data_IF_044072696669
#
_entry.id   IF_044072696669
#
_cell.length_a   1.000
_cell.length_b   1.000
_cell.length_c   1.000
_cell.angle_alpha   90.00
_cell.angle_beta   90.00
_cell.angle_gamma   90.00
#
_symmetry.space_group_name_H-M   'P 1'
#
loop_
_entity.id
_entity.type
_entity.pdbx_description
1 polymer ?
#
# COMPACT_ATOMS: atom_id res chain seq x y z
N UNK A 1 5.61 -3.52 5.73
CA UNK A 1 5.13 -2.07 5.95
C UNK A 1 6.21 -0.85 6.33
N UNK A 2 7.58 -0.90 6.45
CA UNK A 2 8.30 0.31 5.96
C UNK A 2 8.07 1.00 4.72
N UNK A 3 8.03 0.43 3.62
CA UNK A 3 8.02 0.64 2.37
C UNK A 3 6.49 1.01 2.16
N UNK A 4 5.57 0.85 2.59
CA UNK A 4 4.43 1.28 2.63
C UNK A 4 4.02 2.78 3.31
N UNK A 5 4.71 2.48 4.28
CA UNK A 5 4.46 3.70 4.88
C UNK A 5 5.44 4.73 4.88
N UNK A 6 6.40 4.36 3.91
CA UNK A 6 7.81 5.55 3.05
C UNK A 6 6.55 6.25 2.24
N UNK A 7 5.88 5.27 1.11
CA UNK A 7 5.32 6.07 0.57
C UNK A 7 4.40 6.48 0.61
N UNK A 8 3.63 6.60 1.86
CA UNK A 8 2.52 7.53 2.38
C UNK A 8 3.48 8.50 2.65
N UNK A 9 4.40 8.66 3.41
CA UNK A 9 5.09 9.90 3.46
C UNK A 9 5.89 10.56 2.48
N UNK A 10 6.46 9.64 1.72
CA UNK A 10 6.56 10.82 0.46
C UNK A 10 5.99 11.51 -0.33
N UNK A 11 4.94 10.46 -0.83
CA UNK A 11 3.47 11.01 -1.50
C UNK A 11 3.13 12.74 -0.67
N UNK A 12 2.34 12.06 0.36
CA UNK A 12 1.99 13.51 1.69
C UNK A 12 2.95 15.05 1.09
N UNK A 13 4.20 15.05 1.54
CA UNK A 13 5.44 15.98 0.82
C UNK A 13 5.38 16.65 -0.79
N UNK A 14 5.17 15.72 -1.70
CA UNK A 14 4.96 15.77 -2.57
C UNK A 14 3.62 16.27 -3.57
N UNK A 15 2.76 15.98 -2.96
CA UNK A 15 1.07 16.37 -3.28
C UNK A 15 1.31 17.79 -4.34
N UNK A 16 1.62 18.74 -2.83
CA UNK A 16 1.55 19.89 -3.81
C UNK A 16 2.32 20.42 -4.90
N UNK A 17 3.60 20.09 -5.26
CA UNK A 17 4.24 20.40 -6.19
C UNK A 17 3.79 19.36 -7.53
N UNK A 18 3.55 18.21 -6.65
CA UNK A 18 2.66 17.40 -8.63
C UNK A 18 1.36 17.63 -8.68
N UNK A 19 0.56 18.58 -8.09
CA UNK A 19 -0.95 18.91 -8.26
C UNK A 19 -0.36 20.37 -8.89
N UNK A 20 0.30 21.32 -8.60
CA UNK A 20 0.70 22.32 -9.23
C UNK A 20 1.34 21.77 -10.48
N UNK A 21 2.36 21.47 -10.53
CA UNK A 21 3.27 20.71 -12.07
C UNK A 21 1.94 19.95 -13.19
N UNK A 22 0.70 19.84 -12.49
CA UNK A 22 -0.18 19.11 -13.35
C UNK A 22 -1.38 20.37 -13.76
N UNK A 23 -1.39 21.16 -13.14
CA UNK A 23 -2.23 22.08 -12.68
C UNK A 23 -3.62 21.84 -12.88
N UNK A 24 -3.93 20.60 -12.04
CA UNK A 24 -5.25 20.04 -11.42
C UNK A 24 -5.18 20.05 -10.12
N UNK A 25 -6.45 20.89 -9.53
CA UNK A 25 -6.73 21.09 -7.96
C UNK A 25 -7.40 19.53 -7.86
N UNK A 26 -8.07 18.82 -8.80
CA UNK A 26 -9.17 17.86 -8.40
C UNK A 26 -8.19 16.67 -7.89
N UNK A 27 -7.00 16.54 -8.50
CA UNK A 27 -5.69 15.50 -8.03
C UNK A 27 -5.52 15.30 -6.79
N UNK A 28 -5.28 16.34 -6.04
CA UNK A 28 -4.95 16.74 -4.42
C UNK A 28 -5.58 15.63 -4.30
N UNK A 29 -6.92 15.17 -3.83
CA UNK A 29 -7.74 14.95 -3.14
C UNK A 29 -7.48 13.05 -3.55
N UNK A 30 -7.96 12.54 -4.86
CA UNK A 30 -8.12 11.42 -5.67
C UNK A 30 -6.53 10.84 -5.35
N UNK A 31 -5.26 11.43 -5.39
CA UNK A 31 -4.31 10.68 -5.32
C UNK A 31 -4.50 10.15 -4.03
N UNK A 32 -4.31 10.20 -2.91
CA UNK A 32 -4.59 9.81 -1.90
C UNK A 32 -5.95 9.17 -2.01
N UNK A 33 -6.80 9.76 -2.41
CA UNK A 33 -8.44 8.68 -2.07
C UNK A 33 -8.00 7.90 -3.27
N UNK A 34 -7.50 6.99 -4.08
CA UNK A 34 -7.84 6.07 -4.96
C UNK A 34 -6.54 4.86 -4.54
N UNK A 35 -5.76 5.63 -3.27
CA UNK A 35 -4.66 4.52 -2.60
C UNK A 35 -5.62 3.94 -1.66
N UNK A 36 -6.37 4.34 -1.23
CA UNK A 36 -7.01 4.33 -0.14
C UNK A 36 -7.99 3.37 -0.33
N UNK A 37 -8.72 3.85 -1.28
CA UNK A 37 -10.02 2.91 -2.17
C UNK A 37 -9.35 1.81 -2.36
N UNK A 38 -8.48 1.87 -2.91
CA UNK A 38 -7.85 0.38 -3.25
C UNK A 38 -7.38 -0.13 -2.33
N UNK A 39 -6.59 0.25 -1.25
CA UNK A 39 -5.98 -0.47 -0.23
C UNK A 39 -7.28 -0.94 0.43
N UNK A 40 -8.21 -0.71 0.70
CA UNK A 40 -9.35 -1.33 1.78
C UNK A 40 -10.37 -2.20 0.52
N UNK A 41 -10.16 -1.95 -0.36
CA UNK A 41 -11.47 -3.01 -1.18
C UNK A 41 -10.38 -4.77 -1.24
N UNK A 42 -9.01 -4.33 -1.54
CA UNK A 42 -8.24 -5.57 -1.93
C UNK A 42 -7.64 -6.07 -0.93
N UNK A 43 -7.22 -5.23 0.09
CA UNK A 43 -7.29 -5.80 2.11
C UNK A 43 -7.79 -7.16 2.30
N UNK A 44 -8.74 -7.39 1.88
CA UNK A 44 -9.46 -8.66 2.54
C UNK A 44 -9.48 -9.66 1.30
N UNK A 45 -9.36 -9.41 -0.06
CA UNK A 45 -8.89 -9.92 -1.13
C UNK A 45 -7.65 -10.98 -0.73
N UNK A 46 -6.38 -9.82 -0.39
CA UNK A 46 -5.39 -10.72 -0.49
C UNK A 46 -5.05 -11.70 0.81
N UNK A 47 -6.31 -10.98 1.90
CA UNK A 47 -6.32 -12.55 3.24
C UNK A 47 -6.50 -13.61 2.94
N UNK A 48 -7.60 -13.52 1.91
CA UNK A 48 -8.51 -14.99 2.21
C UNK A 48 -7.63 -15.70 1.21
N UNK A 49 -7.03 -14.73 -0.54
CA UNK A 49 -6.04 -15.21 -0.80
C UNK A 49 -4.32 -16.38 -0.43
N UNK A 50 -4.34 -15.49 0.74
CA UNK A 50 -3.17 -16.36 1.59
C UNK A 50 -3.35 -17.57 2.02
N UNK A 51 -4.71 -17.03 2.75
CA UNK A 51 -5.25 -18.79 3.49
C UNK A 51 -5.28 -20.22 2.56
N UNK A 52 -5.04 -20.05 1.06
CA UNK A 52 -5.20 -20.55 -0.22
C UNK A 52 -4.11 -21.05 -0.08
N UNK A 53 -2.82 -20.19 -0.80
CA UNK A 53 -1.93 -20.42 -1.60
C UNK A 53 -0.76 -20.41 -0.29
N UNK A 54 -0.83 -20.14 1.09
CA UNK A 54 -0.01 -19.78 1.87
C UNK A 54 0.44 -18.35 2.23
N UNK A 55 1.15 -17.82 3.44
CA UNK A 55 1.88 -16.59 3.63
C UNK A 55 2.96 -15.88 2.58
N UNK A 56 3.39 -16.96 2.91
CA UNK A 56 5.05 -16.07 1.93
C UNK A 56 4.99 -16.04 0.49
N UNK A 57 4.45 -16.90 0.14
CA UNK A 57 4.23 -16.62 -1.76
C UNK A 57 3.24 -15.61 -1.39
N UNK A 58 2.19 -15.49 -1.05
CA UNK A 58 1.59 -14.30 -1.41
C UNK A 58 2.25 -12.47 -0.58
N UNK A 59 3.55 -12.68 -0.11
CA UNK A 59 3.72 -11.30 0.77
C UNK A 59 4.92 -10.94 -0.80
N UNK A 60 5.22 -12.15 -1.28
CA UNK A 60 6.51 -11.71 -2.33
C UNK A 60 5.47 -11.18 -3.25
N UNK A 61 4.44 -12.05 -3.49
CA UNK A 61 3.44 -11.11 -4.91
C UNK A 61 3.12 -9.61 -4.21
N UNK A 62 2.82 -9.41 -3.28
CA UNK A 62 2.30 -8.13 -3.11
C UNK A 62 3.33 -7.18 -3.31
N UNK A 63 4.95 -7.64 -2.75
CA UNK A 63 5.51 -6.93 -2.73
C UNK A 63 6.25 -6.85 -4.68
N UNK A 64 6.09 -7.49 -5.22
CA UNK A 64 5.96 -7.66 -6.62
C UNK A 64 4.91 -6.34 -7.33
N UNK A 65 4.15 -7.05 -7.05
CA UNK A 65 2.93 -5.85 -7.52
C UNK A 65 3.20 -4.35 -6.63
N UNK A 66 3.83 -3.99 -5.85
CA UNK A 66 3.78 -2.61 -5.13
C UNK A 66 4.81 -2.56 -6.15
N UNK A 67 6.26 -2.83 -6.34
CA UNK A 67 7.26 -2.39 -7.29
C UNK A 67 6.99 -2.41 -8.11
N UNK A 68 6.05 -3.18 -8.96
CA UNK A 68 5.60 -2.69 -10.74
C UNK A 68 4.90 -1.29 -10.99
N UNK A 69 3.82 -1.52 -9.68
CA UNK A 69 2.88 -0.13 -9.31
C UNK A 69 4.08 1.04 -8.88
N UNK A 70 5.16 1.67 -8.13
CA UNK A 70 5.91 2.16 -7.52
C UNK A 70 6.19 2.44 -9.42
N UNK A 71 6.72 1.83 -10.29
CA UNK A 71 7.91 2.23 -11.42
C UNK A 71 6.40 2.79 -12.13
N UNK A 72 5.34 2.35 -12.17
CA UNK A 72 4.38 2.81 -12.69
C UNK A 72 4.04 4.81 -12.78
N UNK A 73 4.26 4.65 -11.05
CA UNK A 73 3.92 5.98 -10.46
C UNK A 73 4.77 6.79 -11.18
N UNK A 74 6.01 6.55 -11.20
CA UNK A 74 7.49 7.32 -11.87
C UNK A 74 6.73 8.35 -13.31
N UNK A 75 6.68 6.91 -14.22
CA UNK A 75 6.38 6.90 -15.22
C UNK A 75 5.06 7.98 -15.98
N UNK A 76 4.45 8.34 -14.66
CA UNK A 76 3.75 9.59 -15.14
C UNK A 76 3.27 10.80 -15.73
N UNK A 77 2.89 10.91 -16.60
CA UNK A 77 2.99 12.15 -17.41
C UNK A 77 1.62 12.74 -17.31
N UNK A 78 0.38 12.07 -17.18
CA UNK A 78 -1.02 13.16 -16.91
C UNK A 78 -1.81 12.84 -15.53
N UNK A 79 -2.33 13.04 -14.83
CA UNK A 79 -3.06 13.14 -13.60
C UNK A 79 -3.73 11.67 -13.53
N UNK A 80 -4.87 11.35 -14.67
CA UNK A 80 -5.19 10.22 -14.81
C UNK A 80 -4.38 9.03 -14.21
N UNK A 81 -3.34 9.08 -15.66
CA UNK A 81 -2.41 8.10 -14.99
C UNK A 81 -1.45 8.04 -13.89
N UNK A 82 -1.74 9.28 -13.40
CA UNK A 82 -0.57 9.10 -11.40
C UNK A 82 -2.17 8.40 -10.87
N UNK A 83 -3.13 9.16 -10.97
CA UNK A 83 -4.02 8.09 -10.03
C UNK A 83 -4.47 6.42 -10.17
N UNK A 84 -4.27 6.30 -11.52
CA UNK A 84 -4.42 5.21 -11.68
C UNK A 84 -3.19 4.33 -10.81
N UNK A 85 -1.68 4.68 -11.35
CA UNK A 85 -0.69 4.27 -10.57
C UNK A 85 -0.79 4.14 -9.17
N UNK A 86 -1.25 5.29 -8.46
CA UNK A 86 -1.70 5.04 -7.16
C UNK A 86 -2.73 4.20 -6.55
N UNK A 87 -3.87 3.99 -7.27
CA UNK A 87 -4.75 2.59 -6.96
C UNK A 87 -4.01 1.43 -7.17
N UNK A 88 -3.61 1.36 -8.01
CA UNK A 88 -2.65 0.20 -7.93
C UNK A 88 -1.44 -0.08 -7.07
N UNK A 89 -0.72 1.14 -6.87
CA UNK A 89 -0.12 0.87 -5.24
C UNK A 89 -1.11 0.70 -4.24
N UNK A 90 -2.02 1.19 -4.18
CA UNK A 90 -2.98 0.57 -2.88
C UNK A 90 -3.59 -0.71 -3.64
N UNK A 91 -3.45 -1.31 -3.68
CA UNK A 91 -3.78 -2.72 -4.15
C UNK A 91 -2.38 -3.67 -3.44
N UNK A 92 -1.56 -3.05 -3.87
CA UNK A 92 -0.11 -3.79 -3.25
C UNK A 92 0.07 -3.23 -2.14
N UNK A 93 -0.06 -1.93 -1.65
CA UNK A 93 0.34 -1.80 -0.13
C UNK A 93 -0.69 -2.29 1.23
N UNK A 94 -2.13 -2.35 0.63
CA UNK A 94 -3.25 -2.76 1.44
C UNK A 94 -3.15 -4.30 1.71
N UNK A 95 -2.56 -5.37 0.60
CA UNK A 95 -2.16 -6.75 0.73
C UNK A 95 -0.84 -6.61 1.47
N UNK A 96 0.11 -5.93 1.68
CA UNK A 96 0.93 -5.99 2.55
C UNK A 96 0.63 -5.82 3.85
N UNK A 97 0.01 -4.60 4.09
CA UNK A 97 -0.57 -4.58 5.89
C UNK A 97 -1.26 -5.40 5.94
N UNK A 98 -2.10 -6.25 5.24
CA UNK A 98 -3.10 -7.14 5.93
C UNK A 98 -1.93 -8.76 6.08
N UNK A 99 -1.44 -8.87 5.40
CA UNK A 99 -0.62 -9.47 5.19
C UNK A 99 0.48 -10.28 6.43
N UNK A 100 1.27 -9.06 6.63
CA UNK A 100 2.54 -9.15 7.80
C UNK A 100 1.75 -9.32 8.79
N UNK A 101 0.23 -8.57 9.34
CA UNK A 101 -0.68 -8.46 10.12
C UNK A 101 -1.08 -9.72 10.59
N UNK A 102 -1.74 -10.43 9.41
CA UNK A 102 -1.99 -11.86 9.54
C UNK A 102 -0.87 -13.32 9.93
N UNK A 103 0.24 -12.68 9.41
CA UNK A 103 1.72 -13.62 9.80
C UNK A 103 2.20 -13.51 11.00
N UNK A 104 1.92 -12.46 11.71
CA UNK A 104 2.44 -11.88 13.26
C UNK A 104 1.49 -12.30 14.12
N UNK A 105 0.16 -12.60 13.69
CA UNK A 105 -1.27 -13.46 14.31
C UNK A 105 -0.65 -15.03 14.25
N UNK A 106 -0.18 -15.64 13.16
CA UNK A 106 0.31 -17.01 13.15
C UNK A 106 1.04 -17.52 13.38
N UNK A 107 2.36 -16.97 13.57
CA UNK A 107 3.55 -16.92 13.95
C UNK A 107 3.46 -16.79 15.58
N UNK A 108 3.03 -15.52 16.68
CA UNK A 108 3.07 -15.51 17.61
C UNK A 108 1.77 -15.58 18.92
N UNK A 109 2.33 -16.04 19.66
CA UNK A 109 1.24 -16.28 20.75
C UNK A 109 -0.18 -14.88 20.99
N UNK A 110 -1.17 -14.95 21.76
CA UNK A 110 -1.75 -13.70 21.89
C UNK A 110 -1.21 -12.47 23.00
N UNK A 111 -0.14 -12.94 23.74
CA UNK A 111 0.43 -12.21 24.75
C UNK A 111 1.58 -11.68 23.75
N UNK A 112 2.34 -12.09 23.15
CA UNK A 112 3.49 -11.33 22.67
C UNK A 112 3.05 -10.69 21.54
N UNK A 113 2.16 -10.80 20.87
CA UNK A 113 1.41 -10.15 19.62
C UNK A 113 1.48 -8.81 19.50
N UNK A 114 0.94 -8.08 20.98
CA UNK A 114 1.07 -7.05 21.11
C UNK A 114 2.23 -6.02 21.50
N UNK A 115 3.31 -6.56 21.64
CA UNK A 115 4.39 -6.18 21.74
C UNK A 115 5.01 -6.06 19.95
N UNK A 116 5.24 -7.04 19.40
CA UNK A 116 5.53 -6.94 17.81
C UNK A 116 4.13 -5.98 17.14
N UNK A 117 3.14 -6.24 17.34
CA UNK A 117 2.28 -4.86 16.55
C UNK A 117 2.73 -3.36 17.13
N UNK A 118 3.00 -3.51 18.14
CA UNK A 118 3.71 -2.06 19.01
C UNK A 118 5.21 -1.91 18.36
N UNK A 119 5.84 -2.85 17.75
CA UNK A 119 6.94 -2.62 17.25
C UNK A 119 6.77 -2.04 15.75
N UNK A 120 5.62 -3.09 14.98
CA UNK A 120 5.14 -2.51 13.74
C UNK A 120 4.86 -1.07 13.36
N UNK A 121 3.60 -0.95 14.76
CA UNK A 121 3.33 0.50 14.74
C UNK A 121 4.03 1.81 15.33
N UNK A 122 5.05 1.52 15.55
CA UNK A 122 6.47 2.44 15.71
C UNK A 122 7.04 2.70 13.95
N UNK A 123 6.28 2.05 13.22
CA UNK A 123 7.01 2.48 11.57
C UNK A 123 5.52 2.77 10.82
#
# INVERSE_FOLDING_TARGET
MFITALDQTVVATAIPTITHDLHSAAGYTWIGGAYLLASASCGTIWVKCSDIWGRKPLILVAVFVFAVASLRAVLSIDMPMLIAARALLGVGSGGLMQLVAVAIADMFSLRDRSFYFGIMGAV
#
